data_IF_660047857859
#
_entry.id   IF_660047857859
#
_cell.length_a   1.000
_cell.length_b   1.000
_cell.length_c   1.000
_cell.angle_alpha   90.00
_cell.angle_beta   90.00
_cell.angle_gamma   90.00
#
_symmetry.space_group_name_H-M   'P 1'
#
loop_
_entity.id
_entity.type
_entity.pdbx_description
1 polymer ?
#
# COMPACT_ATOMS: atom_id res chain seq x y z
N UNK A 1 -22.55 23.53 17.87
CA UNK A 1 -22.24 24.72 17.03
C UNK A 1 -23.21 26.01 17.43
N UNK A 2 -23.23 27.08 17.91
CA UNK A 2 -23.77 28.47 17.92
C UNK A 2 -23.73 28.93 16.75
N UNK A 3 -24.46 28.84 15.65
CA UNK A 3 -24.35 30.18 14.66
C UNK A 3 -24.62 31.56 15.20
N UNK A 4 -24.06 32.60 14.96
CA UNK A 4 -24.53 34.13 15.41
C UNK A 4 -25.48 34.36 14.41
N UNK A 5 -26.58 34.72 14.12
CA UNK A 5 -27.59 34.98 13.01
C UNK A 5 -26.75 36.36 12.47
N UNK A 6 -26.27 37.27 13.30
CA UNK A 6 -26.02 38.42 12.54
C UNK A 6 -24.32 38.24 11.47
N UNK A 7 -23.80 37.09 12.05
CA UNK A 7 -22.63 36.40 11.11
C UNK A 7 -22.98 35.20 10.23
N UNK A 8 -24.17 34.71 10.22
CA UNK A 8 -24.43 33.45 9.78
C UNK A 8 -24.01 33.12 8.17
N UNK A 9 -24.31 34.25 6.92
CA UNK A 9 -23.34 34.04 6.12
C UNK A 9 -21.95 33.75 5.85
N UNK A 10 -21.15 34.75 6.84
CA UNK A 10 -19.71 34.78 7.06
C UNK A 10 -19.44 33.50 7.15
N UNK A 11 -20.11 32.83 8.46
CA UNK A 11 -19.73 31.41 9.33
C UNK A 11 -19.76 30.27 8.19
N UNK A 12 -20.98 30.35 6.99
CA UNK A 12 -21.46 29.39 6.60
C UNK A 12 -20.85 29.65 5.12
N UNK A 13 -19.56 30.23 4.65
CA UNK A 13 -19.25 30.41 3.74
C UNK A 13 -17.58 29.90 4.43
N UNK A 14 -17.14 30.19 5.49
CA UNK A 14 -15.98 29.62 6.17
C UNK A 14 -16.45 28.32 6.25
N UNK A 15 -17.57 27.83 6.79
CA UNK A 15 -17.82 26.03 6.98
C UNK A 15 -17.43 25.38 5.05
N UNK A 16 -17.77 26.21 4.34
CA UNK A 16 -17.44 25.23 3.02
C UNK A 16 -16.31 25.21 2.70
N UNK A 17 -15.54 26.21 2.81
CA UNK A 17 -14.10 26.64 2.20
C UNK A 17 -13.22 25.31 3.17
N UNK A 18 -13.96 25.89 4.33
CA UNK A 18 -13.02 24.08 5.51
C UNK A 18 -13.61 23.25 4.89
N UNK A 19 -14.78 22.84 4.68
CA UNK A 19 -15.61 21.63 4.29
C UNK A 19 -15.04 21.26 3.14
N UNK A 20 -14.83 22.08 1.96
CA UNK A 20 -14.07 21.40 0.75
C UNK A 20 -12.28 21.13 0.99
N UNK A 21 -12.01 21.71 1.62
CA UNK A 21 -10.28 21.37 2.12
C UNK A 21 -10.53 20.32 2.60
N UNK A 22 -10.82 20.16 3.73
CA UNK A 22 -11.28 18.74 4.30
C UNK A 22 -11.66 17.33 3.09
N UNK A 23 -12.49 17.66 2.41
CA UNK A 23 -13.32 16.55 1.46
C UNK A 23 -11.76 16.54 0.55
N UNK A 24 -11.71 17.79 -0.27
CA UNK A 24 -10.49 17.43 -1.11
C UNK A 24 -9.31 16.76 -0.30
N UNK A 25 -8.52 16.88 0.74
CA UNK A 25 -7.40 16.34 0.91
C UNK A 25 -7.97 15.10 1.28
N UNK A 26 -8.99 14.22 1.48
CA UNK A 26 -9.11 12.98 2.12
C UNK A 26 -9.62 12.40 0.61
N UNK A 27 -9.98 12.88 -0.73
CA UNK A 27 -10.38 12.49 -1.70
C UNK A 27 -8.91 11.87 -2.56
N UNK A 28 -7.52 13.17 -2.27
CA UNK A 28 -6.46 12.93 -2.74
C UNK A 28 -5.68 11.60 -1.91
N UNK A 29 -5.94 11.88 -0.85
CA UNK A 29 -5.00 10.38 0.13
C UNK A 29 -5.59 9.15 -0.51
N UNK A 30 -7.13 9.39 -0.23
CA UNK A 30 -7.91 8.18 -0.82
C UNK A 30 -7.22 7.23 -2.46
N UNK A 31 -7.14 8.35 -3.18
CA UNK A 31 -6.29 8.34 -5.05
C UNK A 31 -5.30 7.89 -4.89
N UNK A 32 -4.32 8.17 -4.02
CA UNK A 32 -3.11 8.16 -3.92
C UNK A 32 -3.19 6.60 -3.30
N UNK A 33 -3.59 5.83 -2.19
CA UNK A 33 -3.76 4.86 -2.06
C UNK A 33 -4.15 3.71 -3.00
N UNK A 34 -5.02 3.75 -3.79
CA UNK A 34 -6.07 3.16 -4.71
C UNK A 34 -4.73 3.03 -6.07
N UNK A 35 -3.96 4.11 -6.27
CA UNK A 35 -3.13 4.03 -6.93
C UNK A 35 -1.58 3.15 -6.69
N UNK A 36 -1.47 3.30 -5.29
CA UNK A 36 -0.25 2.28 -4.89
C UNK A 36 -0.73 1.00 -4.98
N UNK A 37 -2.07 0.71 -4.52
CA UNK A 37 -2.50 -0.54 -4.93
C UNK A 37 -2.68 -1.10 -6.11
N UNK A 38 -2.33 -0.41 -7.12
CA UNK A 38 -2.15 -0.51 -8.64
C UNK A 38 -0.98 -0.54 -9.02
N UNK A 39 -0.20 -0.17 -8.62
CA UNK A 39 1.02 -0.59 -8.47
C UNK A 39 1.89 -1.84 -8.33
N UNK A 40 1.47 -2.18 -7.03
CA UNK A 40 1.96 -3.10 -6.63
C UNK A 40 0.93 -4.68 -6.55
N UNK A 41 -0.01 -4.40 -8.04
CA UNK A 41 -0.95 -5.35 -8.18
C UNK A 41 -1.90 -6.18 -7.36
N UNK A 42 -2.25 -5.17 -6.35
CA UNK A 42 -3.09 -5.60 -5.27
C UNK A 42 -4.79 -5.87 -5.39
N UNK A 43 -5.11 -6.32 -4.93
CA UNK A 43 -6.98 -6.25 -4.59
C UNK A 43 -7.23 -4.61 -5.02
N UNK A 44 -7.90 -4.21 -5.85
CA UNK A 44 -8.64 -2.69 -5.75
C UNK A 44 -10.23 -2.70 -4.90
N UNK A 45 -10.67 -1.74 -4.36
CA UNK A 45 -11.87 -1.63 -4.17
C UNK A 45 -13.03 -2.11 -5.49
N UNK A 46 -13.62 -3.09 -4.99
CA UNK A 46 -14.67 -3.28 -6.22
C UNK A 46 -15.98 -1.75 -5.80
N UNK A 47 -16.23 -1.48 -7.13
CA UNK A 47 -17.82 -1.13 -7.21
C UNK A 47 -18.98 -1.89 -7.01
N UNK A 48 -19.78 -1.74 -6.14
CA UNK A 48 -20.68 -2.53 -5.15
C UNK A 48 -22.52 -1.41 -6.15
N UNK A 49 -23.09 -2.60 -5.98
CA UNK A 49 -24.57 -1.83 -6.59
C UNK A 49 -24.84 -1.18 -5.96
N UNK A 50 -24.91 -0.88 -4.29
CA UNK A 50 -25.35 -0.04 -3.61
C UNK A 50 -24.53 0.47 -2.28
N UNK A 51 -24.20 1.17 -1.80
CA UNK A 51 -23.38 1.15 -0.45
C UNK A 51 -22.25 1.84 -1.04
N UNK A 52 -21.83 2.04 -1.94
CA UNK A 52 -20.58 2.61 -2.47
C UNK A 52 -20.26 4.15 -1.58
N UNK A 53 -18.70 3.85 -1.45
CA UNK A 53 -18.51 5.32 -1.04
C UNK A 53 -18.27 6.80 -1.81
N UNK A 54 -19.06 7.28 -1.39
CA UNK A 54 -18.75 8.96 -2.21
C UNK A 54 -17.56 9.50 -2.66
N UNK A 55 -16.62 8.95 -1.26
CA UNK A 55 -15.14 9.72 -1.60
C UNK A 55 -14.41 9.24 -2.14
N UNK A 56 -14.28 7.32 -2.23
CA UNK A 56 -13.87 6.70 -4.03
C UNK A 56 -14.30 6.98 -4.68
N UNK A 57 -15.65 7.03 -4.90
CA UNK A 57 -16.05 7.07 -6.45
C UNK A 57 -16.94 8.08 -6.99
N UNK A 58 -16.93 9.02 -6.54
CA UNK A 58 -17.63 10.24 -6.87
C UNK A 58 -16.43 11.21 -8.08
N UNK A 59 -17.19 11.63 -9.18
CA UNK A 59 -16.25 12.12 -10.20
C UNK A 59 -15.18 13.28 -10.20
N UNK A 60 -15.62 13.94 -9.14
CA UNK A 60 -15.14 15.22 -8.79
C UNK A 60 -15.12 15.05 -7.12
N UNK A 61 -15.05 16.72 -6.88
CA UNK A 61 -14.86 16.78 -5.28
C UNK A 61 -16.15 17.44 -5.14
N UNK A 62 -16.64 18.37 -5.60
CA UNK A 62 -17.96 18.93 -5.57
C UNK A 62 -18.68 17.80 -5.74
N UNK A 63 -19.12 17.12 -6.63
CA UNK A 63 -20.09 15.98 -6.65
C UNK A 63 -19.90 15.20 -5.47
N UNK A 64 -18.66 14.47 -4.52
CA UNK A 64 -18.42 13.97 -3.56
C UNK A 64 -18.83 15.19 -1.87
N UNK A 65 -18.47 16.47 -2.40
CA UNK A 65 -19.36 17.09 -1.16
C UNK A 65 -20.90 17.11 -1.26
N UNK A 66 -21.36 17.30 -2.39
CA UNK A 66 -22.92 17.09 -2.57
C UNK A 66 -23.81 15.99 -2.41
N UNK A 67 -22.64 14.89 -2.40
CA UNK A 67 -23.15 13.40 -1.86
C UNK A 67 -23.33 13.20 -0.74
N UNK A 68 -22.25 13.86 -0.01
CA UNK A 68 -22.26 13.80 1.65
C UNK A 68 -22.81 14.89 2.60
N UNK A 69 -23.65 15.95 1.44
CA UNK A 69 -24.67 16.53 2.33
C UNK A 69 -26.08 16.64 1.99
N UNK A 70 -26.50 15.41 1.15
CA UNK A 70 -27.48 14.45 1.25
C UNK A 70 -28.09 13.51 2.17
N UNK A 71 -29.10 13.83 2.91
CA UNK A 71 -29.28 12.61 3.90
C UNK A 71 -29.98 11.81 3.09
N UNK A 72 -30.79 11.54 2.04
CA UNK A 72 -31.65 10.41 1.52
C UNK A 72 -30.74 9.89 0.23
N UNK A 73 -29.53 9.42 -0.06
CA UNK A 73 -29.13 8.70 -1.17
C UNK A 73 -29.01 6.98 -1.04
N UNK A 74 -30.05 6.49 -0.87
CA UNK A 74 -29.95 4.64 -1.18
C UNK A 74 -28.90 4.39 -1.83
N UNK A 75 -28.49 5.12 -2.90
CA UNK A 75 -27.15 4.58 -3.85
C UNK A 75 -25.39 4.50 -3.07
N UNK A 76 -25.42 5.19 -2.09
CA UNK A 76 -24.42 5.50 -1.54
C UNK A 76 -24.28 5.62 0.07
N UNK A 77 -22.81 5.43 0.84
CA UNK A 77 -23.01 5.14 2.31
C UNK A 77 -23.51 6.70 2.85
N UNK A 78 -23.88 6.52 3.66
CA UNK A 78 -23.89 7.86 4.38
C UNK A 78 -22.74 8.41 4.77
N UNK A 79 -23.01 9.48 4.76
CA UNK A 79 -21.89 10.74 4.66
C UNK A 79 -21.07 10.79 6.15
N UNK A 80 -21.66 9.90 6.99
CA UNK A 80 -20.89 9.74 8.24
C UNK A 80 -20.20 8.49 8.48
N UNK A 81 -20.58 7.47 7.74
CA UNK A 81 -19.93 6.21 7.72
C UNK A 81 -19.66 6.01 6.75
N UNK A 82 -19.27 6.96 5.74
CA UNK A 82 -18.62 7.04 3.99
C UNK A 82 -17.24 7.95 4.72
N UNK A 83 -17.34 9.08 5.91
CA UNK A 83 -15.76 9.30 6.40
C UNK A 83 -15.62 8.09 7.01
N UNK A 84 -16.12 8.10 7.98
CA UNK A 84 -15.56 6.56 9.29
C UNK A 84 -14.84 5.42 8.16
N UNK A 85 -15.14 5.11 7.49
CA UNK A 85 -15.12 4.05 6.03
C UNK A 85 -13.66 4.29 5.75
N UNK A 86 -13.20 5.97 5.21
CA UNK A 86 -12.49 6.41 4.61
C UNK A 86 -11.14 6.41 5.73
N UNK A 87 -11.60 6.87 6.85
CA UNK A 87 -10.54 6.72 8.02
C UNK A 87 -10.28 5.37 8.33
N UNK A 88 -10.68 4.60 8.33
CA UNK A 88 -10.69 3.26 8.87
C UNK A 88 -9.77 2.61 7.53
N UNK A 89 -9.64 2.60 5.96
CA UNK A 89 -9.13 1.89 5.49
C UNK A 89 -7.94 2.67 5.27
N UNK A 90 -8.03 4.34 5.68
CA UNK A 90 -6.69 4.79 5.29
C UNK A 90 -5.48 4.15 6.82
N UNK A 91 -6.11 4.00 8.14
CA UNK A 91 -5.27 3.30 9.02
C UNK A 91 -4.61 1.67 8.61
N UNK A 92 -5.54 1.33 8.28
CA UNK A 92 -5.45 -0.29 7.69
C UNK A 92 -4.79 -0.12 6.57
N UNK A 93 -4.48 0.62 5.44
CA UNK A 93 -3.24 0.74 4.73
C UNK A 93 -2.29 0.72 5.41
N UNK A 94 -2.02 1.78 6.45
CA UNK A 94 -0.85 2.38 6.61
C UNK A 94 0.05 1.13 7.71
N UNK A 95 -1.18 0.09 7.92
CA UNK A 95 -0.50 -0.48 9.29
C UNK A 95 -0.07 -2.04 7.97
N UNK A 96 -0.45 -1.86 6.83
CA UNK A 96 -0.54 -2.99 6.05
C UNK A 96 0.39 -2.96 5.13
N UNK A 97 0.97 -1.55 4.69
CA UNK A 97 1.82 -1.00 3.88
C UNK A 97 3.48 -1.48 5.22
N UNK A 98 3.06 -1.33 6.20
CA UNK A 98 4.40 -1.30 6.88
C UNK A 98 4.62 -2.66 7.19
N UNK A 99 4.02 -4.24 7.35
CA UNK A 99 3.87 -5.47 7.25
C UNK A 99 4.00 -5.54 5.98
N UNK A 100 3.76 -5.36 4.41
CA UNK A 100 4.35 -5.89 3.21
C UNK A 100 5.85 -4.99 3.62
N UNK A 101 5.99 -4.04 3.65
CA UNK A 101 8.27 -3.44 3.47
C UNK A 101 8.90 -4.65 4.68
N UNK A 102 7.79 -4.74 5.56
CA UNK A 102 9.16 -5.95 6.56
C UNK A 102 8.91 -7.14 6.22
N UNK A 103 7.80 -7.47 5.26
CA UNK A 103 8.16 -8.44 4.30
C UNK A 103 9.05 -8.85 3.30
N UNK A 104 8.81 -8.06 2.57
CA UNK A 104 9.86 -7.74 1.60
C UNK A 104 11.48 -7.78 2.13
N UNK A 105 11.37 -6.79 2.92
CA UNK A 105 13.07 -7.37 3.32
C UNK A 105 13.18 -7.77 4.36
N UNK A 106 12.53 -8.70 4.45
CA UNK A 106 12.72 -10.39 5.39
C UNK A 106 13.45 -11.23 4.34
N UNK A 107 12.33 -11.15 3.38
CA UNK A 107 12.70 -11.78 1.87
C UNK A 107 14.06 -11.48 1.11
N UNK A 108 14.33 -10.30 1.36
CA UNK A 108 15.93 -10.11 0.58
C UNK A 108 16.60 -10.58 1.66
N UNK A 109 16.92 -10.63 2.83
CA UNK A 109 17.90 -10.77 3.76
C UNK A 109 18.17 -12.59 3.77
N UNK A 110 16.85 -13.37 3.52
CA UNK A 110 16.39 -14.59 3.41
C UNK A 110 17.40 -15.06 1.85
N UNK A 111 17.63 -14.21 1.02
CA UNK A 111 18.83 -14.74 -0.02
C UNK A 111 20.03 -14.71 0.33
N UNK A 112 20.28 -14.03 1.40
CA UNK A 112 21.87 -13.67 1.81
C UNK A 112 21.94 -14.81 3.22
N UNK A 113 21.09 -15.20 3.30
CA UNK A 113 21.46 -16.79 4.68
C UNK A 113 22.43 -17.44 3.85
N UNK A 114 23.50 -17.78 4.78
CA UNK A 114 24.28 -18.67 4.59
C UNK A 114 24.19 -19.90 4.34
N UNK A 115 23.16 -20.52 4.62
CA UNK A 115 22.61 -21.79 4.06
C UNK A 115 22.22 -21.66 2.90
N UNK A 116 21.26 -20.63 2.33
CA UNK A 116 20.80 -20.70 1.03
C UNK A 116 21.86 -20.09 0.19
N UNK A 117 22.59 -19.13 0.67
CA UNK A 117 24.29 -19.39 -0.45
C UNK A 117 24.46 -20.54 -0.51
N UNK A 118 24.97 -21.27 0.55
CA UNK A 118 25.77 -22.72 0.33
C UNK A 118 24.90 -23.74 -0.79
N UNK A 119 23.96 -24.04 -0.54
CA UNK A 119 23.08 -24.32 -1.39
C UNK A 119 23.10 -24.04 -2.38
N UNK A 120 23.08 -22.95 -3.05
CA UNK A 120 22.81 -22.25 -4.41
C UNK A 120 24.26 -22.25 -5.09
N UNK A 121 25.31 -22.03 -3.81
CA UNK A 121 26.69 -22.23 -4.89
C UNK A 121 27.28 -24.08 -5.17
N UNK A 122 26.19 -24.67 -4.12
CA UNK A 122 26.72 -26.50 -4.58
C UNK A 122 27.48 -26.19 -4.15
N UNK A 123 27.86 -28.07 -3.96
CA UNK A 123 29.15 -28.66 -3.54
C UNK A 123 29.94 -28.76 -4.83
N UNK A 124 31.22 -28.41 -4.24
CA UNK A 124 32.67 -28.13 -5.39
C UNK A 124 32.75 -29.42 -6.14
N UNK A 125 32.77 -29.35 -7.71
CA UNK A 125 32.96 -30.05 -8.57
C UNK A 125 34.64 -29.99 -8.81
N UNK A 126 35.07 -31.50 -8.88
CA UNK A 126 36.35 -31.52 -9.18
C UNK A 126 37.61 -31.70 -8.38
N UNK A 127 38.53 -31.08 -8.89
CA UNK A 127 39.94 -30.86 -8.33
C UNK A 127 39.82 -29.95 -7.50
N UNK A 128 39.41 -28.56 -7.73
CA UNK A 128 38.74 -27.37 -7.83
C UNK A 128 38.46 -27.59 -5.72
N UNK A 129 37.62 -28.27 -5.42
CA UNK A 129 37.31 -28.93 -4.09
C UNK A 129 38.25 -29.20 -3.30
N UNK A 130 39.21 -28.95 -3.43
CA UNK A 130 40.68 -29.87 -2.33
C UNK A 130 41.49 -28.80 -2.11
N UNK A 131 41.88 -27.52 -2.88
CA UNK A 131 42.15 -26.73 -2.51
C UNK A 131 41.39 -25.41 -1.95
N UNK A 132 41.42 -25.29 -0.70
CA UNK A 132 40.74 -24.04 -0.08
C UNK A 132 40.54 -22.71 -0.30
N UNK A 133 41.40 -21.93 -0.80
CA UNK A 133 41.46 -20.70 -1.93
C UNK A 133 40.96 -20.80 -3.17
N UNK A 134 40.39 -21.93 -3.69
CA UNK A 134 39.85 -21.63 -5.33
C UNK A 134 38.07 -21.28 -4.94
N UNK A 135 38.15 -22.52 -3.80
CA UNK A 135 36.53 -22.76 -2.96
C UNK A 135 36.12 -20.87 -2.70
N UNK A 136 37.12 -19.83 -2.07
CA UNK A 136 36.69 -18.65 -1.38
C UNK A 136 36.41 -18.29 -2.51
N UNK A 137 37.41 -18.46 -3.91
CA UNK A 137 37.05 -17.20 -4.57
C UNK A 137 35.79 -17.71 -5.75
N UNK A 138 35.40 -18.93 -5.92
CA UNK A 138 34.48 -19.31 -6.47
C UNK A 138 33.36 -18.78 -5.52
N UNK A 139 33.58 -18.80 -4.33
CA UNK A 139 32.41 -18.44 -3.81
C UNK A 139 32.00 -16.63 -4.05
N UNK A 140 33.24 -16.22 -3.52
CA UNK A 140 33.38 -14.64 -3.73
C UNK A 140 32.50 -13.89 -5.34
N UNK A 141 32.79 -14.91 -6.16
CA UNK A 141 32.29 -14.33 -7.46
C UNK A 141 30.99 -15.18 -7.74
N UNK A 142 30.21 -16.31 -6.85
CA UNK A 142 28.78 -16.18 -7.11
C UNK A 142 28.06 -15.47 -6.26
N UNK A 143 28.64 -14.57 -5.27
CA UNK A 143 28.44 -14.35 -4.23
C UNK A 143 27.96 -12.73 -5.05
N UNK A 144 29.11 -11.89 -5.73
CA UNK A 144 29.40 -11.19 -6.45
C UNK A 144 27.99 -11.04 -7.48
N UNK A 145 27.93 -12.10 -8.24
CA UNK A 145 27.27 -12.73 -9.38
C UNK A 145 25.41 -12.18 -9.17
N UNK A 146 25.18 -12.84 -7.69
CA UNK A 146 23.87 -12.74 -6.62
C UNK A 146 23.57 -11.56 -6.66
N UNK A 147 24.64 -10.66 -6.15
CA UNK A 147 24.54 -9.29 -5.46
C UNK A 147 24.05 -8.24 -6.99
N UNK A 148 24.06 -8.27 -7.83
CA UNK A 148 24.52 -8.25 -9.19
C UNK A 148 23.07 -8.01 -9.66
N UNK A 149 22.64 -9.07 -9.68
CA UNK A 149 21.37 -9.77 -10.36
C UNK A 149 20.06 -8.88 -9.24
N UNK A 150 20.62 -9.19 -7.98
CA UNK A 150 19.36 -8.59 -7.19
C UNK A 150 19.40 -6.84 -7.33
N UNK A 151 20.65 -6.15 -7.64
CA UNK A 151 20.64 -4.85 -7.72
C UNK A 151 19.60 -4.30 -9.11
N UNK A 152 19.94 -5.42 -9.92
CA UNK A 152 19.49 -5.10 -11.63
C UNK A 152 18.20 -5.21 -11.31
N UNK A 153 17.74 -6.75 -10.31
CA UNK A 153 16.21 -6.72 -10.31
C UNK A 153 15.38 -5.55 -9.50
N UNK A 154 16.35 -4.89 -8.52
CA UNK A 154 15.68 -3.90 -7.56
C UNK A 154 15.60 -2.42 -8.93
N UNK A 155 16.79 -2.63 -9.65
CA UNK A 155 16.51 -1.24 -10.52
C UNK A 155 15.20 -1.26 -11.66
N UNK A 156 15.38 -2.62 -12.18
CA UNK A 156 14.48 -2.64 -13.45
C UNK A 156 12.83 -3.23 -12.84
N UNK A 157 13.12 -3.87 -11.77
CA UNK A 157 11.40 -4.35 -11.76
C UNK A 157 11.25 -4.45 -10.31
N UNK A 158 11.16 -3.32 -9.40
CA UNK A 158 10.75 -3.34 -8.00
C UNK A 158 9.80 -4.48 -7.73
N UNK A 159 8.32 -4.60 -8.57
CA UNK A 159 7.61 -5.57 -8.05
C UNK A 159 7.75 -6.81 -8.07
N UNK A 160 8.86 -7.09 -8.92
CA UNK A 160 9.73 -8.53 -9.03
C UNK A 160 10.02 -9.14 -8.15
N UNK A 161 10.92 -8.04 -7.22
CA UNK A 161 11.89 -8.28 -6.39
C UNK A 161 11.25 -8.10 -4.91
N UNK A 162 9.75 -7.65 -4.73
CA UNK A 162 9.67 -7.42 -3.76
C UNK A 162 7.98 -7.49 -3.71
N UNK A 163 7.40 -7.37 -4.86
CA UNK A 163 6.06 -7.17 -5.07
C UNK A 163 4.78 -8.05 -4.47
N UNK A 164 5.36 -9.78 -4.49
CA UNK A 164 4.75 -10.57 -3.95
C UNK A 164 5.31 -11.01 -2.49
N UNK A 165 6.14 -10.95 -2.36
CA UNK A 165 5.87 -10.93 -0.17
C UNK A 165 5.22 -9.95 0.03
N UNK A 166 5.65 -8.10 -0.32
CA UNK A 166 4.94 -7.20 0.18
C UNK A 166 3.58 -7.50 -0.04
N UNK A 167 2.90 -7.50 -1.25
CA UNK A 167 1.63 -8.13 -1.65
C UNK A 167 0.51 -8.72 -0.16
N UNK A 168 1.34 -10.10 -0.43
CA UNK A 168 0.94 -11.18 0.97
C UNK A 168 0.64 -10.82 1.80
N UNK A 169 1.56 -9.81 2.60
CA UNK A 169 1.73 -9.90 3.87
C UNK A 169 1.03 -8.41 4.08
N UNK A 170 0.45 -7.97 3.24
CA UNK A 170 -0.09 -6.79 3.05
C UNK A 170 -1.93 -7.19 2.91
N UNK A 171 -1.94 -7.95 2.13
CA UNK A 171 -2.98 -8.52 1.92
C UNK A 171 -3.78 -9.36 3.20
N UNK A 172 -2.57 -10.06 4.03
CA UNK A 172 -3.29 -10.67 5.54
C UNK A 172 -3.44 -9.70 6.68
N UNK A 173 -2.31 -9.01 6.50
CA UNK A 173 -2.78 -7.65 7.54
C UNK A 173 -4.09 -7.16 7.75
N UNK A 174 -4.61 -6.58 6.42
CA UNK A 174 -5.61 -5.85 5.88
C UNK A 174 -6.51 -6.91 6.14
N UNK A 175 -6.70 -7.90 6.01
CA UNK A 175 -7.82 -9.09 6.31
C UNK A 175 -7.85 -9.21 7.35
N UNK A 176 -7.16 -9.66 8.23
CA UNK A 176 -6.78 -9.45 9.88
C UNK A 176 -7.86 -8.07 10.72
N UNK A 177 -7.11 -6.83 10.14
CA UNK A 177 -7.92 -6.05 10.46
C UNK A 177 -9.22 -5.47 10.13
N UNK A 178 -9.40 -5.97 9.23
CA UNK A 178 -11.27 -6.30 8.60
C UNK A 178 -12.12 -7.20 9.31
N UNK A 179 -11.31 -8.16 10.29
CA UNK A 179 -11.74 -9.26 11.24
C UNK A 179 -12.26 -9.29 12.87
N UNK A 180 -11.50 -7.63 13.06
CA UNK A 180 -11.28 -7.21 14.45
C UNK A 180 -12.31 -6.33 15.31
#
# INVERSE_FOLDING_TARGET
MKVDPAGAEAQMEAIRRTYRCLVEGLVDVLRTLDNLKGEFRMAQTMIQPVQNNPLKFAPNVDEAMLLLLRRDNQAFMAPDRAVADSFEDLKAHQLAVMAGVQAAIRHLLARFEPAALEARFGKPAGLSGLLPGARQAQNWDSFTELYAKILREAEDDFQELFGREFSRAYEEHSARLRRS
#
